data_IF_322691797586
#
_entry.id   IF_322691797586
#
_cell.length_a   1.000
_cell.length_b   1.000
_cell.length_c   1.000
_cell.angle_alpha   90.00
_cell.angle_beta   90.00
_cell.angle_gamma   90.00
#
_symmetry.space_group_name_H-M   'P 1'
#
loop_
_entity.id
_entity.type
_entity.pdbx_description
1 polymer ?
#
# COMPACT_ATOMS: atom_id res chain seq x y z
N UNK A 1 -35.43 6.84 -6.63
CA UNK A 1 -34.20 6.90 -7.05
C UNK A 1 -33.18 5.66 -6.54
N UNK A 2 -34.01 4.58 -5.48
CA UNK A 2 -33.53 3.06 -5.50
C UNK A 2 -33.70 2.32 -6.74
N UNK A 3 -35.29 2.59 -7.37
CA UNK A 3 -35.70 1.77 -8.89
C UNK A 3 -34.91 2.67 -9.88
N UNK A 4 -34.54 3.63 -10.33
CA UNK A 4 -33.80 4.56 -11.53
C UNK A 4 -32.21 3.69 -11.25
N UNK A 5 -31.51 3.62 -9.99
CA UNK A 5 -30.25 3.28 -9.86
C UNK A 5 -30.25 1.66 -10.11
N UNK A 6 -31.27 0.64 -9.62
CA UNK A 6 -31.73 -0.49 -10.03
C UNK A 6 -31.53 -0.85 -11.19
N UNK A 7 -32.55 0.10 -12.50
CA UNK A 7 -32.57 -0.15 -13.76
C UNK A 7 -31.24 0.25 -14.59
N UNK A 8 -30.53 1.30 -13.98
CA UNK A 8 -29.49 1.95 -14.77
C UNK A 8 -27.93 0.45 -14.47
N UNK A 9 -27.76 -0.16 -13.28
CA UNK A 9 -27.25 -0.89 -13.40
C UNK A 9 -27.39 -2.45 -13.85
N UNK A 10 -28.47 -2.29 -13.87
CA UNK A 10 -29.41 -3.70 -15.14
C UNK A 10 -29.03 -3.95 -15.94
N UNK A 11 -28.33 -2.76 -16.82
CA UNK A 11 -27.95 -2.97 -18.38
C UNK A 11 -26.88 -3.44 -18.33
N UNK A 12 -26.27 -4.54 -18.92
CA UNK A 12 -25.16 -5.07 -19.17
C UNK A 12 -24.02 -4.31 -19.63
N UNK A 13 -23.94 -3.90 -20.28
CA UNK A 13 -23.19 -2.70 -20.73
C UNK A 13 -22.37 -1.53 -19.86
N UNK A 14 -23.65 -0.92 -18.96
CA UNK A 14 -22.83 -0.11 -17.92
C UNK A 14 -22.21 -0.40 -16.67
N UNK A 15 -23.09 -2.24 -16.36
CA UNK A 15 -22.49 -2.41 -15.33
C UNK A 15 -21.06 -2.92 -15.99
N UNK A 16 -20.48 -3.48 -16.84
CA UNK A 16 -19.34 -3.91 -17.36
C UNK A 16 -18.45 -2.38 -17.56
N UNK A 17 -18.97 -1.65 -18.06
CA UNK A 17 -18.10 -0.10 -17.83
C UNK A 17 -17.63 0.16 -16.24
N UNK A 18 -18.74 -0.44 -15.45
CA UNK A 18 -18.24 0.37 -13.95
C UNK A 18 -17.61 -0.25 -13.43
N UNK A 19 -17.28 -1.91 -13.55
CA UNK A 19 -16.83 -3.00 -13.09
C UNK A 19 -14.95 -2.07 -13.79
N UNK A 20 -15.00 -2.45 -15.10
CA UNK A 20 -13.71 -2.20 -16.09
C UNK A 20 -13.00 -0.83 -14.97
N UNK A 21 -13.74 0.03 -14.74
CA UNK A 21 -13.19 1.73 -14.52
C UNK A 21 -13.11 1.06 -12.57
N UNK A 22 -13.96 0.15 -11.96
CA UNK A 22 -13.76 0.13 -10.57
C UNK A 22 -12.11 -0.98 -10.72
N UNK A 23 -11.94 -1.98 -11.59
CA UNK A 23 -11.06 -2.48 -11.85
C UNK A 23 -9.51 -2.02 -12.27
N UNK A 24 -9.91 -1.55 -13.36
CA UNK A 24 -8.38 -0.01 -13.80
C UNK A 24 -8.03 0.68 -12.67
N UNK A 25 -9.00 0.63 -11.35
CA UNK A 25 -8.79 2.01 -10.54
C UNK A 25 -7.74 0.83 -9.24
N UNK A 26 -8.39 -0.25 -9.35
CA UNK A 26 -8.13 -0.89 -8.32
C UNK A 26 -6.22 -1.62 -8.49
N UNK A 27 -6.19 -2.01 -9.81
CA UNK A 27 -4.73 -2.44 -10.44
C UNK A 27 -3.88 -1.18 -10.59
N UNK A 28 -4.24 -0.12 -9.97
CA UNK A 28 -3.72 1.47 -10.26
C UNK A 28 -3.20 1.45 -8.57
N UNK A 29 -3.90 1.06 -7.90
CA UNK A 29 -4.03 1.54 -6.24
C UNK A 29 -3.51 0.45 -5.57
N UNK A 30 -3.66 -0.73 -6.15
CA UNK A 30 -3.35 -2.12 -5.46
C UNK A 30 -1.97 -2.25 -6.21
N UNK A 31 -0.99 -1.82 -6.90
CA UNK A 31 0.15 -2.10 -6.97
C UNK A 31 0.97 -2.85 -6.03
N UNK A 32 1.00 -4.24 -5.70
CA UNK A 32 1.53 -5.27 -4.80
C UNK A 32 3.07 -5.13 -4.90
N UNK A 33 4.02 -4.59 -4.12
CA UNK A 33 5.08 -5.19 -3.92
C UNK A 33 5.19 -6.67 -3.60
N UNK A 34 5.68 -7.96 -3.70
CA UNK A 34 5.55 -9.09 -3.47
C UNK A 34 6.47 -9.43 -2.26
N UNK A 35 7.71 -8.72 -1.93
CA UNK A 35 8.66 -9.14 -1.17
C UNK A 35 8.98 -7.26 -0.69
N UNK A 36 8.78 -7.32 0.84
CA UNK A 36 8.73 -5.64 1.42
C UNK A 36 10.69 -6.09 2.02
N UNK A 37 11.30 -5.46 2.70
CA UNK A 37 12.24 -5.45 3.61
C UNK A 37 12.49 -6.28 4.77
N UNK A 38 10.99 -5.95 5.49
CA UNK A 38 10.70 -6.63 6.69
C UNK A 38 9.89 -8.44 6.58
N UNK A 39 10.06 -8.67 5.36
CA UNK A 39 9.47 -10.43 5.40
C UNK A 39 10.97 -10.82 4.76
N UNK A 40 11.89 -10.73 5.09
CA UNK A 40 13.08 -10.88 4.35
C UNK A 40 14.28 -11.86 5.67
N UNK A 41 15.15 -12.67 5.64
CA UNK A 41 15.95 -12.87 6.52
C UNK A 41 16.53 -11.81 6.89
N UNK A 42 17.03 -12.05 8.52
CA UNK A 42 18.02 -10.79 8.52
C UNK A 42 19.35 -10.96 8.48
N UNK A 43 19.90 -11.61 7.59
CA UNK A 43 21.12 -11.47 6.52
C UNK A 43 20.74 -10.53 5.74
N UNK A 44 19.91 -11.01 5.34
CA UNK A 44 19.54 -9.83 3.64
C UNK A 44 18.76 -8.42 4.28
N UNK A 45 18.85 -7.86 5.78
CA UNK A 45 18.27 -7.14 6.14
C UNK A 45 19.57 -5.81 6.34
N UNK A 46 20.30 -6.67 6.75
CA UNK A 46 22.06 -6.48 7.33
C UNK A 46 22.54 -5.91 5.76
N UNK A 47 22.26 -6.68 5.07
CA UNK A 47 22.93 -6.00 3.31
C UNK A 47 22.29 -5.09 3.00
N UNK A 48 21.09 -5.10 2.90
CA UNK A 48 20.22 -3.54 2.23
C UNK A 48 20.59 -2.41 3.29
N UNK A 49 21.10 -2.57 4.44
CA UNK A 49 21.34 -1.04 5.63
C UNK A 49 22.77 -1.36 5.22
N UNK A 50 23.60 -2.12 5.17
CA UNK A 50 25.25 -1.64 5.14
C UNK A 50 25.04 -0.76 3.51
N UNK A 51 24.60 -1.76 2.50
CA UNK A 51 24.26 -1.19 0.83
C UNK A 51 23.97 0.50 1.00
N UNK A 52 22.46 0.87 2.12
CA UNK A 52 22.60 2.28 2.31
C UNK A 52 23.17 3.16 2.55
N UNK A 53 24.17 2.54 3.42
CA UNK A 53 24.97 3.27 4.55
C UNK A 53 26.42 3.85 3.56
N UNK A 54 26.45 2.75 2.68
CA UNK A 54 27.87 3.10 2.03
C UNK A 54 27.54 3.64 0.14
N UNK A 55 26.22 3.57 0.13
CA UNK A 55 25.23 4.29 -1.55
C UNK A 55 25.60 5.70 -0.85
N UNK A 56 26.42 6.37 -2.06
CA UNK A 56 26.51 7.68 -2.41
C UNK A 56 24.49 8.35 -1.72
N UNK A 57 24.53 9.88 -2.07
CA UNK A 57 23.72 10.46 -1.94
C UNK A 57 22.97 10.26 -3.50
N UNK A 58 21.67 10.58 -4.47
CA UNK A 58 21.36 10.35 -6.04
C UNK A 58 21.68 11.14 -6.42
N UNK A 59 22.57 10.90 -7.57
CA UNK A 59 23.61 11.46 -8.31
C UNK A 59 22.26 12.20 -9.10
N UNK A 60 23.00 13.32 -9.82
CA UNK A 60 22.16 13.83 -10.79
C UNK A 60 22.27 13.18 -12.45
N UNK A 61 22.58 12.37 -12.59
CA UNK A 61 22.77 10.79 -13.63
C UNK A 61 21.51 10.10 -13.61
N UNK A 62 20.89 10.29 -14.29
CA UNK A 62 19.68 9.38 -14.78
C UNK A 62 19.88 7.96 -14.76
N UNK A 63 20.86 7.45 -15.02
CA UNK A 63 21.94 6.54 -15.11
C UNK A 63 21.68 5.41 -13.65
N UNK A 64 22.77 5.99 -12.60
CA UNK A 64 23.30 6.10 -11.39
C UNK A 64 22.14 5.60 -10.90
N UNK A 65 20.92 7.00 -10.98
CA UNK A 65 19.84 6.98 -10.08
C UNK A 65 18.86 5.46 -10.45
N UNK A 66 18.65 5.43 -11.68
CA UNK A 66 17.95 4.20 -11.70
C UNK A 66 18.71 2.53 -11.26
N UNK A 67 19.46 3.09 -11.50
CA UNK A 67 20.49 1.21 -10.71
C UNK A 67 20.17 1.46 -9.39
N UNK A 68 20.92 2.69 -8.68
CA UNK A 68 20.33 3.25 -6.95
C UNK A 68 18.57 2.62 -6.74
N UNK A 69 17.54 2.85 -7.71
CA UNK A 69 16.42 2.22 -7.54
C UNK A 69 16.26 1.11 -7.37
N UNK A 70 16.72 0.74 -8.65
CA UNK A 70 16.71 -1.54 -8.90
C UNK A 70 17.21 -1.65 -7.45
N UNK A 71 18.46 -1.41 -7.06
CA UNK A 71 18.96 -1.84 -5.88
C UNK A 71 17.87 -1.79 -4.42
N UNK A 72 17.56 -0.66 -4.50
CA UNK A 72 16.47 -0.28 -3.12
C UNK A 72 15.07 -1.46 -3.77
N UNK A 73 15.10 -1.51 -4.30
CA UNK A 73 13.17 -2.69 -4.83
C UNK A 73 14.28 -3.96 -5.25
N UNK A 74 15.65 -4.32 -5.08
CA UNK A 74 15.89 -5.62 -4.95
C UNK A 74 15.81 -5.80 -3.27
N UNK A 75 16.07 -4.86 -2.70
CA UNK A 75 15.65 -4.75 -1.02
C UNK A 75 14.56 -5.17 -0.46
N UNK A 76 13.22 -5.03 -1.51
CA UNK A 76 12.24 -4.75 -1.14
C UNK A 76 12.36 -3.73 -0.71
N UNK A 77 12.61 -2.01 -0.53
CA UNK A 77 12.65 -0.69 0.22
C UNK A 77 11.81 -0.13 -0.99
N UNK A 78 11.62 1.52 -0.85
CA UNK A 78 11.45 2.04 -1.50
C UNK A 78 12.12 2.61 -2.97
N UNK A 79 11.85 3.07 -3.93
CA UNK A 79 12.49 3.55 -4.71
C UNK A 79 13.16 4.93 -4.54
N UNK A 80 12.88 5.53 -3.09
CA UNK A 80 13.05 7.04 -2.74
C UNK A 80 14.05 6.26 -1.67
N UNK A 81 15.42 6.77 -1.72
CA UNK A 81 16.70 6.78 -0.23
C UNK A 81 15.88 7.12 0.76
N UNK A 82 15.78 8.13 0.66
CA UNK A 82 15.71 9.21 1.77
C UNK A 82 14.23 8.54 2.62
N UNK A 83 13.46 7.87 1.74
CA UNK A 83 12.35 7.59 2.07
C UNK A 83 12.77 6.03 2.98
N UNK A 84 13.37 5.49 1.99
CA UNK A 84 13.35 4.03 2.74
C UNK A 84 14.74 4.22 3.91
N UNK A 85 15.55 4.90 4.08
CA UNK A 85 16.43 5.38 5.30
C UNK A 85 15.53 5.85 6.23
N UNK A 86 14.42 6.73 6.26
CA UNK A 86 13.59 7.41 7.03
C UNK A 86 12.75 5.77 7.60
N UNK A 87 12.23 4.85 6.73
CA UNK A 87 11.26 3.68 7.49
C UNK A 87 12.46 2.89 8.04
N UNK A 88 13.59 2.49 7.96
CA UNK A 88 14.84 1.49 8.44
C UNK A 88 14.96 2.27 9.78
N UNK A 89 15.42 3.77 9.93
CA UNK A 89 15.40 4.47 11.16
C UNK A 89 14.09 4.56 12.09
N UNK A 90 13.03 4.46 11.34
CA UNK A 90 12.21 4.74 12.10
C UNK A 90 11.45 3.85 12.75
N UNK A 91 11.98 2.36 11.76
CA UNK A 91 11.60 0.52 12.56
C UNK A 91 12.60 0.36 13.63
N UNK A 92 14.08 0.81 13.68
CA UNK A 92 14.71 0.45 14.92
C UNK A 92 14.47 1.88 16.17
N UNK A 93 14.13 2.39 16.00
CA UNK A 93 13.51 3.15 16.98
C UNK A 93 12.07 2.65 17.61
N UNK A 94 11.45 2.29 16.94
CA UNK A 94 9.82 2.38 16.97
C UNK A 94 9.30 1.06 17.50
N UNK A 95 8.76 0.40 18.30
CA UNK A 95 7.87 -1.49 18.77
C UNK A 95 7.47 -1.82 17.49
N UNK A 96 7.70 -3.22 17.58
CA UNK A 96 7.22 -3.92 16.18
C UNK A 96 5.61 -4.26 16.35
N UNK A 97 5.08 -3.37 16.43
CA UNK A 97 3.37 -3.01 16.49
C UNK A 97 3.37 -2.52 15.15
N UNK A 98 4.56 -1.21 14.64
CA UNK A 98 4.16 -0.64 13.52
C UNK A 98 4.78 -1.71 12.21
N UNK A 99 5.51 -2.59 12.30
CA UNK A 99 5.62 -2.92 11.34
C UNK A 99 4.52 -3.72 10.20
N UNK A 100 3.28 -4.09 11.01
CA UNK A 100 1.86 -4.38 9.53
C UNK A 100 1.76 -3.04 8.58
N UNK A 101 1.54 -1.57 9.56
CA UNK A 101 2.04 -0.30 9.08
C UNK A 101 2.89 -0.17 8.15
N UNK A 102 4.29 -0.10 8.14
CA UNK A 102 5.55 -0.27 7.31
C UNK A 102 5.46 -0.89 6.49
N UNK A 103 5.32 -2.28 6.54
CA UNK A 103 5.20 -3.25 5.95
C UNK A 103 3.96 -2.49 4.65
N UNK A 104 2.37 -2.04 4.71
CA UNK A 104 1.62 -1.66 4.13
C UNK A 104 2.02 -0.37 3.25
N UNK A 105 3.02 0.96 3.63
CA UNK A 105 3.72 1.42 3.02
C UNK A 105 4.44 1.03 2.30
N UNK A 106 5.53 0.03 2.26
CA UNK A 106 6.10 -1.01 0.97
C UNK A 106 5.78 -1.61 0.21
N UNK A 107 4.61 -2.11 0.35
CA UNK A 107 3.55 -2.97 -0.37
C UNK A 107 2.53 -2.20 -1.35
N UNK A 108 2.27 -0.94 -0.67
CA UNK A 108 1.21 -0.46 -1.25
C UNK A 108 1.74 0.91 -1.73
N UNK A 109 2.34 0.99 -2.81
CA UNK A 109 3.63 2.54 -2.89
C UNK A 109 2.63 3.26 -4.07
N UNK A 110 1.53 2.82 -4.69
CA UNK A 110 0.25 3.26 -5.29
C UNK A 110 -1.13 3.85 -4.54
N UNK A 111 -0.75 4.40 -3.30
CA UNK A 111 -1.78 4.65 -2.14
C UNK A 111 -1.48 6.02 -1.70
N UNK A 112 -0.07 6.56 -2.63
CA UNK A 112 0.35 8.16 -1.94
C UNK A 112 1.26 8.57 -2.48
N UNK A 113 1.49 9.72 -2.71
CA UNK A 113 2.52 10.61 -3.45
C UNK A 113 3.72 10.93 -2.22
N UNK A 114 5.11 10.72 -3.07
CA UNK A 114 5.93 12.11 -2.05
C UNK A 114 6.51 12.90 -3.03
N UNK A 115 6.39 14.13 -1.66
CA UNK A 115 7.01 15.12 -2.03
C UNK A 115 7.70 15.51 -0.97
N UNK A 116 9.10 15.90 -1.03
CA UNK A 116 10.06 17.22 -0.19
C UNK A 116 10.30 15.48 0.98
N UNK A 117 10.53 14.11 0.57
CA UNK A 117 10.90 13.02 1.46
C UNK A 117 9.87 12.86 2.62
N UNK A 118 8.46 13.33 2.10
CA UNK A 118 7.39 13.00 2.85
C UNK A 118 6.13 12.14 2.50
N UNK A 119 5.38 11.42 3.14
CA UNK A 119 4.52 10.43 2.68
C UNK A 119 3.26 11.36 2.48
N UNK A 120 2.20 11.57 1.17
CA UNK A 120 1.30 12.39 1.38
C UNK A 120 0.69 11.50 0.42
N UNK A 121 -0.56 10.46 1.42
CA UNK A 121 -2.22 9.40 1.06
C UNK A 121 -2.65 10.11 -0.01
N UNK A 122 -2.67 9.53 -1.10
CA UNK A 122 -4.05 10.37 -1.60
C UNK A 122 -4.95 10.96 -0.99
N UNK A 123 -5.57 12.26 -1.14
CA UNK A 123 -6.81 12.05 -0.73
C UNK A 123 -7.92 12.03 -1.09
N UNK A 124 -7.94 11.65 -2.52
CA UNK A 124 -9.08 10.91 -2.92
C UNK A 124 -9.56 9.99 -2.59
N UNK A 125 -8.41 9.02 -1.66
CA UNK A 125 -8.56 7.58 -1.23
C UNK A 125 -9.74 7.75 0.02
N UNK A 126 -10.01 9.00 0.31
CA UNK A 126 -11.00 8.96 1.74
C UNK A 126 -12.22 8.80 1.10
N UNK A 127 -12.35 9.49 0.24
CA UNK A 127 -14.06 9.09 -0.72
C UNK A 127 -13.96 8.11 -1.81
N UNK A 128 -12.94 7.75 -2.45
CA UNK A 128 -13.20 6.72 -3.74
C UNK A 128 -13.30 5.39 -3.21
N UNK A 129 -12.72 4.70 -1.34
CA UNK A 129 -13.12 4.08 -1.03
C UNK A 129 -14.90 3.67 -0.49
N UNK A 130 -15.50 4.98 0.00
CA UNK A 130 -16.38 4.56 0.29
C UNK A 130 -17.38 4.27 -0.63
N UNK A 131 -17.16 5.53 -1.75
CA UNK A 131 -17.84 5.46 -3.03
C UNK A 131 -17.95 4.29 -3.44
N UNK A 132 -16.91 3.40 -3.88
CA UNK A 132 -16.60 2.49 -4.75
C UNK A 132 -17.40 1.03 -3.42
N UNK A 133 -17.34 1.25 -2.95
CA UNK A 133 -18.07 0.15 -1.71
C UNK A 133 -19.45 0.47 -1.77
N UNK A 134 -20.08 1.62 -1.47
CA UNK A 134 -21.54 1.92 -2.11
C UNK A 134 -21.85 1.26 -3.50
N UNK A 135 -21.39 1.23 -4.26
CA UNK A 135 -21.48 1.42 -5.75
C UNK A 135 -21.80 -0.31 -5.75
N UNK A 136 -20.50 -0.71 -5.07
CA UNK A 136 -20.74 -2.36 -5.07
C UNK A 136 -21.39 -2.62 -4.47
N UNK A 137 -22.19 -2.28 -3.06
CA UNK A 137 -23.68 -2.63 -2.74
C UNK A 137 -24.70 -2.67 -3.35
N UNK A 138 -24.86 -1.76 -4.04
CA UNK A 138 -25.79 -1.24 -4.85
C UNK A 138 -25.76 -2.26 -6.16
N UNK A 139 -24.60 -2.62 -6.89
CA UNK A 139 -24.66 -3.76 -8.15
C UNK A 139 -25.00 -4.90 -7.45
N UNK A 140 -24.46 -5.30 -6.80
CA UNK A 140 -24.94 -6.53 -6.33
C UNK A 140 -25.72 -7.25 -5.56
N UNK A 141 -26.15 -5.97 -4.82
CA UNK A 141 -27.88 -5.89 -3.62
C UNK A 141 -28.94 -5.82 -4.83
N UNK A 142 -28.69 -5.23 -6.56
CA UNK A 142 -29.43 -5.46 -7.22
C UNK A 142 -29.55 -6.87 -8.01
N UNK A 143 -28.53 -7.57 -8.29
CA UNK A 143 -28.01 -8.88 -8.48
C UNK A 143 -28.71 -10.17 -7.79
N UNK A 144 -28.96 -10.00 -6.33
CA UNK A 144 -29.73 -10.56 -5.31
C UNK A 144 -31.06 -10.86 -5.54
N UNK A 145 -31.60 -9.20 -5.53
CA UNK A 145 -32.66 -9.18 -5.96
C UNK A 145 -33.15 -9.77 -7.34
N UNK A 146 -32.65 -9.50 -8.21
CA UNK A 146 -33.03 -10.61 -9.62
C UNK A 146 -33.22 -11.71 -9.28
N UNK A 147 -32.32 -12.43 -9.13
CA UNK A 147 -32.07 -13.86 -9.15
C UNK A 147 -33.22 -13.99 -7.97
N UNK A 148 -33.10 -13.84 -6.69
CA UNK A 148 -34.22 -13.81 -5.90
C UNK A 148 -35.86 -13.65 -6.65
N UNK A 149 -36.57 -12.86 -7.40
CA UNK A 149 -37.18 -12.06 -8.03
C UNK A 149 -37.79 -13.39 -9.19
N UNK A 150 -36.35 -13.72 -9.76
CA UNK A 150 -36.81 -14.76 -11.25
C UNK A 150 -37.14 -16.31 -10.46
N UNK A 151 -37.26 -16.97 -8.86
CA UNK A 151 -36.80 -17.49 -8.43
C UNK A 151 -35.51 -18.44 -8.53
N UNK A 152 -34.68 -18.15 -9.31
CA UNK A 152 -33.47 -18.25 -9.86
C UNK A 152 -32.89 -18.52 -8.37
N UNK A 153 -32.45 -19.81 -7.71
CA UNK A 153 -31.64 -20.01 -6.14
C UNK A 153 -29.83 -20.44 -6.51
N UNK A 154 -29.73 -20.79 -7.80
CA UNK A 154 -28.58 -21.03 -8.55
C UNK A 154 -27.83 -19.47 -8.63
N UNK A 155 -28.64 -18.64 -9.27
CA UNK A 155 -28.03 -16.78 -9.89
C UNK A 155 -28.07 -16.71 -8.47
N UNK A 156 -28.65 -16.34 -7.52
CA UNK A 156 -28.56 -15.48 -5.86
C UNK A 156 -27.69 -16.04 -5.46
N UNK A 157 -27.14 -17.88 -5.22
CA UNK A 157 -25.86 -18.27 -4.57
C UNK A 157 -24.32 -17.33 -5.42
N UNK A 158 -24.98 -16.96 -6.40
CA UNK A 158 -23.57 -17.07 -7.40
C UNK A 158 -23.07 -15.52 -6.97
N UNK A 159 -24.48 -14.74 -6.95
CA UNK A 159 -24.51 -13.10 -7.00
C UNK A 159 -24.13 -12.89 -5.40
N UNK A 160 -24.68 -13.69 -4.38
CA UNK A 160 -24.28 -13.44 -3.03
C UNK A 160 -22.35 -13.86 -2.73
N UNK A 161 -22.08 -14.68 -3.18
CA UNK A 161 -21.21 -15.09 -3.11
C UNK A 161 -19.68 -14.40 -3.71
N UNK A 162 -20.39 -13.54 -5.01
CA UNK A 162 -19.29 -12.51 -5.44
C UNK A 162 -19.23 -11.04 -4.56
N UNK A 163 -20.62 -10.96 -3.69
CA UNK A 163 -20.94 -10.13 -2.66
C UNK A 163 -19.60 -10.04 -1.88
N UNK A 164 -19.60 -10.73 -1.01
CA UNK A 164 -18.87 -11.50 0.04
C UNK A 164 -17.33 -11.23 -0.29
N UNK A 165 -17.03 -11.69 -1.56
CA UNK A 165 -15.51 -12.10 -1.60
C UNK A 165 -15.39 -10.61 -2.31
N UNK A 166 -15.90 -9.55 -2.91
CA UNK A 166 -15.92 -8.10 -3.46
C UNK A 166 -15.65 -7.32 -2.13
N UNK A 167 -16.33 -7.47 -0.99
CA UNK A 167 -16.87 -6.87 0.11
C UNK A 167 -15.81 -7.05 1.36
N UNK A 168 -14.86 -8.61 0.73
CA UNK A 168 -13.67 -8.69 2.33
C UNK A 168 -12.40 -8.20 1.06
N UNK A 169 -12.82 -7.85 -0.11
CA UNK A 169 -11.48 -7.53 -1.01
C UNK A 169 -11.51 -5.61 -0.39
N UNK A 170 -12.50 -5.11 -0.75
CA UNK A 170 -12.56 -3.97 -0.30
C UNK A 170 -12.47 -3.16 0.93
N UNK A 171 -12.78 -4.01 2.09
CA UNK A 171 -12.63 -4.26 3.28
C UNK A 171 -11.20 -3.62 3.51
N UNK A 172 -10.44 -4.59 2.72
CA UNK A 172 -9.09 -4.86 3.03
C UNK A 172 -8.17 -4.15 2.48
N UNK A 173 -8.82 -3.36 1.39
CA UNK A 173 -8.08 -1.90 0.80
C UNK A 173 -8.19 -0.60 1.98
N UNK A 174 -9.27 -0.73 2.47
CA UNK A 174 -9.60 0.25 3.63
C UNK A 174 -8.69 0.16 4.84
N UNK A 175 -8.71 -1.03 5.50
CA UNK A 175 -7.57 -1.16 6.06
C UNK A 175 -6.70 -1.05 5.81
N UNK A 176 -5.93 -1.20 4.47
CA UNK A 176 -4.53 -0.86 4.04
C UNK A 176 -4.47 0.37 3.88
N UNK A 177 -5.12 1.14 3.02
CA UNK A 177 -5.34 2.81 3.38
C UNK A 177 -4.85 4.06 4.78
N UNK A 178 -5.95 3.17 5.71
CA UNK A 178 -5.84 3.56 7.24
C UNK A 178 -4.69 3.42 7.79
N UNK A 179 -4.27 1.99 7.78
CA UNK A 179 -2.64 2.08 8.24
C UNK A 179 -1.79 2.82 7.42
N UNK A 180 -1.62 2.85 5.72
CA UNK A 180 -0.78 3.99 5.53
C UNK A 180 -0.78 5.14 6.05
N UNK A 181 -2.49 5.92 6.06
CA UNK A 181 -2.80 7.26 6.44
C UNK A 181 -2.07 7.61 8.23
N UNK A 182 -2.36 6.44 8.23
CA UNK A 182 -1.83 6.61 9.91
C UNK A 182 -0.37 6.83 10.04
N UNK A 183 0.20 5.79 9.57
CA UNK A 183 1.91 5.78 9.34
C UNK A 183 2.41 6.87 8.98
N UNK A 184 1.83 7.43 7.97
CA UNK A 184 2.46 9.08 7.19
C UNK A 184 2.59 9.81 7.71
N UNK A 185 1.88 9.89 8.76
CA UNK A 185 1.93 11.04 9.93
C UNK A 185 2.56 10.70 10.76
N UNK A 186 3.32 9.77 11.14
CA UNK A 186 4.10 9.26 12.37
C UNK A 186 5.85 9.62 11.32
N UNK A 187 5.70 8.85 10.49
CA UNK A 187 7.13 9.01 9.35
C UNK A 187 7.11 10.47 9.07
N UNK A 188 6.19 11.26 8.54
CA UNK A 188 6.40 12.97 8.36
C UNK A 188 7.08 13.58 9.47
N UNK A 189 6.72 13.12 10.62
CA UNK A 189 6.93 13.76 11.98
C UNK A 189 8.50 13.18 12.67
N UNK A 190 8.73 12.10 11.77
CA UNK A 190 9.99 11.83 12.19
C UNK A 190 11.51 12.27 11.27
N UNK A 191 12.31 12.64 12.38
CA UNK A 191 13.31 13.57 11.53
C UNK A 191 14.35 12.12 11.90
N UNK A 192 14.90 11.72 10.92
CA UNK A 192 16.11 10.99 11.25
C UNK A 192 17.47 11.08 11.14
N UNK A 193 18.18 10.36 12.13
CA UNK A 193 19.14 10.93 12.13
C UNK A 193 20.53 11.22 11.14
N UNK A 194 21.31 11.93 11.12
CA UNK A 194 22.12 12.71 10.35
C UNK A 194 23.10 11.61 9.62
N UNK A 195 23.06 10.99 8.16
CA UNK A 195 23.79 9.92 7.74
C UNK A 195 25.43 9.78 7.36
N UNK A 196 25.61 10.52 8.63
CA UNK A 196 27.00 10.92 8.63
C UNK A 196 27.91 10.30 9.78
N UNK A 197 27.49 9.42 10.86
CA UNK A 197 27.78 8.62 12.17
C UNK A 197 28.27 7.45 11.86
N UNK A 198 29.05 7.28 12.07
CA UNK A 198 30.43 5.93 11.71
C UNK A 198 29.75 5.21 13.29
N UNK A 199 28.85 3.88 13.65
CA UNK A 199 28.96 3.00 14.32
C UNK A 199 30.34 2.09 14.17
N UNK A 200 31.09 1.53 15.23
CA UNK A 200 32.28 0.40 14.69
C UNK A 200 31.90 -1.11 14.81
N UNK A 201 29.85 -1.12 15.06
CA UNK A 201 29.62 -2.25 15.16
C UNK A 201 29.09 -3.05 14.07
N UNK A 202 28.69 -4.61 13.42
CA UNK A 202 27.87 -4.70 12.83
C UNK A 202 27.11 -5.42 12.99
N UNK A 203 26.45 -5.01 13.99
CA UNK A 203 24.96 -5.81 14.67
C UNK A 203 23.99 -5.24 14.09
N UNK A 204 22.77 -5.79 13.49
CA UNK A 204 21.66 -5.09 13.28
C UNK A 204 20.79 -4.14 14.00
N UNK A 205 20.92 -3.95 15.32
CA UNK A 205 20.79 -3.10 16.40
C UNK A 205 22.00 -2.25 16.88
N UNK A 206 22.99 -2.26 16.61
CA UNK A 206 23.66 -1.18 16.44
C UNK A 206 24.60 -0.14 15.06
N UNK A 207 23.72 -1.01 14.35
CA UNK A 207 23.94 -0.75 12.70
C UNK A 207 22.20 0.20 12.49
N UNK A 208 21.70 0.71 13.33
CA UNK A 208 20.61 1.31 13.55
C UNK A 208 20.39 1.92 14.75
N UNK A 209 20.87 1.78 15.74
CA UNK A 209 20.90 2.84 16.76
C UNK A 209 21.80 3.28 17.34
N UNK A 210 22.13 3.90 16.38
CA UNK A 210 22.70 5.78 17.28
C UNK A 210 22.47 6.19 18.43
N UNK A 211 22.06 5.32 19.61
CA UNK A 211 21.94 5.43 20.62
C UNK A 211 22.22 4.48 21.96
N UNK A 212 23.33 3.67 22.05
CA UNK A 212 23.18 2.95 22.77
C UNK A 212 24.98 2.95 23.19
N UNK A 213 25.63 3.47 24.25
CA UNK A 213 27.02 3.88 25.10
C UNK A 213 27.58 2.67 24.07
#
# INVERSE_FOLDING_TARGET
MIAVIKDLFSIPVVSAVVLTIIGAITKKYIQFHRRDFFSRSSSEQIKAVEWLRTSSAPTSDPLAKAEQQFCLQSFGLHKDRDLSYKIICFYSEHAQSLIPSLKAVLRYQGMYTIADGNIYPHKFHKWLIPFVLICLLLFIGSEIYRGSSQSDGIEMLKSLFVFVVAFIVWCWVAVCALKVSSISKKLNSYIPPASGFKSSTYDFSSILNNRYP
#
